data_IF_822001321758
#
_entry.id   IF_822001321758
#
_cell.length_a   1.000
_cell.length_b   1.000
_cell.length_c   1.000
_cell.angle_alpha   90.00
_cell.angle_beta   90.00
_cell.angle_gamma   90.00
#
_symmetry.space_group_name_H-M   'P 1'
#
loop_
_entity.id
_entity.type
_entity.pdbx_description
1 polymer ?
#
# COMPACT_ATOMS: atom_id res chain seq x y z
N UNK A 1 -3.35 -20.66 -3.36
CA UNK A 1 -3.34 -20.39 -5.35
C UNK A 1 -3.10 -19.43 -5.06
N UNK A 2 -1.87 -18.76 -5.96
CA UNK A 2 -2.09 -17.33 -6.13
C UNK A 2 -2.89 -16.75 -7.31
N UNK A 3 -3.25 -15.30 -6.60
CA UNK A 3 -3.86 -15.00 -8.01
C UNK A 3 -2.60 -13.92 -8.74
N UNK A 4 -2.57 -14.69 -9.89
CA UNK A 4 -1.78 -14.06 -11.30
C UNK A 4 -2.81 -12.65 -11.96
N UNK A 5 -2.10 -12.07 -11.39
CA UNK A 5 -2.26 -11.18 -12.46
C UNK A 5 -1.94 -10.14 -14.07
N UNK A 6 -2.66 -9.60 -14.30
CA UNK A 6 -1.92 -9.31 -15.64
C UNK A 6 -1.64 -8.22 -15.68
N UNK A 7 -0.89 -7.59 -16.63
CA UNK A 7 0.07 -6.57 -16.51
C UNK A 7 -0.93 -5.27 -16.10
N UNK A 8 -2.18 -5.07 -16.48
CA UNK A 8 -2.41 -3.81 -16.40
C UNK A 8 -3.18 -3.62 -14.44
N UNK A 9 -3.45 -4.91 -14.57
CA UNK A 9 -3.91 -5.44 -12.89
C UNK A 9 -2.98 -5.44 -11.92
N UNK A 10 -1.48 -5.41 -12.33
CA UNK A 10 -0.15 -5.06 -11.80
C UNK A 10 -0.25 -4.01 -11.53
N UNK A 11 -0.54 -3.48 -12.63
CA UNK A 11 -0.21 -1.42 -12.60
C UNK A 11 -1.30 -1.00 -11.84
N UNK A 12 -2.44 -1.53 -11.56
CA UNK A 12 -3.35 -0.88 -10.89
C UNK A 12 -2.96 -1.34 -9.17
N UNK A 13 -2.91 -2.74 -8.96
CA UNK A 13 -2.35 -2.85 -7.74
C UNK A 13 -1.01 -1.68 -7.06
N UNK A 14 -0.22 -1.99 -8.14
CA UNK A 14 0.87 -0.79 -7.30
C UNK A 14 0.47 0.72 -6.98
N UNK A 15 -0.49 1.41 -8.46
CA UNK A 15 -0.90 2.56 -8.17
C UNK A 15 -2.38 2.73 -6.85
N UNK A 16 -2.82 1.69 -6.79
CA UNK A 16 -3.93 1.46 -5.80
C UNK A 16 -2.90 1.65 -4.40
N UNK A 17 -2.19 0.56 -4.25
CA UNK A 17 -1.13 0.94 -2.82
C UNK A 17 -0.47 1.50 -2.48
N UNK A 18 -0.26 2.27 -3.29
CA UNK A 18 0.80 3.95 -3.19
C UNK A 18 -0.49 4.72 -2.74
N UNK A 19 -1.68 4.76 -3.10
CA UNK A 19 -2.32 5.69 -2.98
C UNK A 19 -3.15 6.01 -1.73
N UNK A 20 -3.66 4.22 -1.20
CA UNK A 20 -4.19 3.89 -0.16
C UNK A 20 -2.95 4.15 1.35
N UNK A 21 -1.97 3.69 0.99
CA UNK A 21 -0.90 4.72 2.07
C UNK A 21 -1.07 6.12 2.36
N UNK A 22 -1.11 6.70 0.66
CA UNK A 22 -0.63 8.17 1.21
C UNK A 22 -1.98 8.93 1.31
N UNK A 23 -3.36 8.29 1.44
CA UNK A 23 -4.47 8.96 1.49
C UNK A 23 -4.93 8.46 3.70
N UNK A 24 -4.37 7.75 4.21
CA UNK A 24 -4.62 7.13 5.17
C UNK A 24 -3.26 8.20 6.15
N UNK A 25 -1.88 8.39 5.32
CA UNK A 25 -0.79 9.37 5.62
C UNK A 25 -1.77 10.69 5.93
N UNK A 26 -2.67 11.34 5.28
CA UNK A 26 -3.04 12.42 5.11
C UNK A 26 -4.19 12.62 6.08
N UNK A 27 -5.03 11.83 6.09
CA UNK A 27 -6.06 11.62 7.34
C UNK A 27 -5.23 11.20 8.97
N UNK A 28 -3.91 10.52 8.81
CA UNK A 28 -3.48 11.26 10.01
C UNK A 28 -2.99 12.18 10.47
N UNK A 29 -2.59 12.88 9.71
CA UNK A 29 -1.29 14.13 9.47
C UNK A 29 -2.53 15.01 10.06
N UNK A 30 -4.11 15.09 9.67
CA UNK A 30 -5.18 15.74 9.50
C UNK A 30 -5.20 15.84 11.12
N UNK A 31 -5.41 14.79 11.68
CA UNK A 31 -5.61 14.15 13.06
C UNK A 31 -4.43 14.67 14.06
N UNK A 32 -3.62 15.40 13.76
CA UNK A 32 -1.71 15.56 14.35
C UNK A 32 -1.16 14.74 14.55
N UNK A 33 -0.98 13.37 14.00
CA UNK A 33 -0.45 12.45 14.12
C UNK A 33 1.16 12.83 12.76
N UNK A 34 1.94 13.19 13.89
CA UNK A 34 3.11 13.70 12.61
C UNK A 34 4.50 12.86 12.44
N UNK A 35 4.45 11.60 13.54
CA UNK A 35 5.94 11.19 13.73
C UNK A 35 5.86 9.63 14.02
N UNK A 36 6.31 8.62 13.28
CA UNK A 36 5.69 7.26 13.39
C UNK A 36 6.31 6.72 12.55
N UNK A 37 5.49 4.78 12.35
CA UNK A 37 6.17 4.21 11.67
C UNK A 37 5.14 3.58 10.60
N UNK A 38 4.77 3.70 9.54
CA UNK A 38 4.03 2.72 8.61
C UNK A 38 4.20 1.30 8.36
N UNK A 39 3.61 0.18 8.52
CA UNK A 39 4.41 -0.87 8.32
C UNK A 39 3.29 -1.70 7.11
N UNK A 40 3.52 -1.66 5.65
CA UNK A 40 3.04 -2.54 5.28
C UNK A 40 3.51 -3.41 4.54
N UNK A 41 2.28 -4.35 4.51
CA UNK A 41 2.36 -5.88 4.51
C UNK A 41 1.85 -6.09 2.62
N UNK A 42 2.66 -6.65 2.05
CA UNK A 42 1.91 -7.18 0.27
C UNK A 42 1.92 -8.51 0.50
N UNK A 43 0.85 -9.23 0.05
CA UNK A 43 0.63 -10.90 -0.33
C UNK A 43 1.76 -11.37 -0.83
N UNK A 44 2.04 -12.43 -0.85
CA UNK A 44 2.87 -12.99 -2.05
C UNK A 44 1.85 -13.95 -2.52
N UNK A 45 1.08 -13.73 -2.07
CA UNK A 45 -0.25 -14.58 -3.11
C UNK A 45 -0.44 -13.27 -4.54
N UNK A 46 -0.24 -12.57 -4.01
CA UNK A 46 -0.46 -11.63 -5.85
C UNK A 46 1.11 -12.23 -6.28
N UNK A 47 0.97 -12.54 -7.44
CA UNK A 47 2.12 -12.94 -8.22
C UNK A 47 2.79 -11.58 -8.60
N UNK A 48 3.47 -10.88 -7.89
CA UNK A 48 4.36 -9.67 -8.40
C UNK A 48 6.07 -10.36 -8.12
N UNK A 49 5.94 -9.54 -9.11
CA UNK A 49 8.00 -10.31 -9.59
C UNK A 49 8.59 -9.79 -8.93
N UNK A 50 9.77 -10.21 -8.35
CA UNK A 50 10.74 -9.50 -7.25
C UNK A 50 10.74 -7.81 -7.89
N UNK A 51 11.38 -8.00 -8.84
CA UNK A 51 11.64 -6.74 -9.54
C UNK A 51 10.14 -5.26 -9.13
N UNK A 52 9.45 -5.80 -9.48
CA UNK A 52 7.79 -5.17 -8.93
C UNK A 52 7.76 -4.90 -7.74
N UNK A 53 7.95 -5.82 -6.56
CA UNK A 53 7.99 -5.88 -5.55
C UNK A 53 8.73 -4.57 -4.86
N UNK A 54 9.99 -4.45 -5.19
CA UNK A 54 11.60 -3.75 -5.33
C UNK A 54 10.84 -2.48 -5.53
N UNK A 55 10.34 -1.94 -6.58
CA UNK A 55 9.75 -1.08 -6.97
C UNK A 55 8.69 -0.19 -6.50
N UNK A 56 7.80 -1.33 -6.10
CA UNK A 56 6.81 -0.67 -4.99
C UNK A 56 7.20 -0.24 -3.90
N UNK A 57 7.85 -1.33 -3.03
CA UNK A 57 8.84 -1.10 -1.90
C UNK A 57 9.89 0.37 -1.92
N UNK A 58 10.18 0.75 -3.19
CA UNK A 58 10.97 2.50 -3.40
C UNK A 58 10.00 3.08 -3.66
N UNK A 59 8.97 3.32 -4.21
CA UNK A 59 7.93 4.22 -4.29
C UNK A 59 7.31 4.42 -2.92
N UNK A 60 7.16 3.14 -2.15
CA UNK A 60 7.05 4.04 -0.86
C UNK A 60 7.77 4.34 0.36
N UNK A 61 8.45 3.91 0.25
CA UNK A 61 9.92 4.17 0.86
C UNK A 61 10.25 6.04 0.55
N UNK A 62 9.81 6.42 -1.02
CA UNK A 62 10.33 7.67 -1.92
C UNK A 62 9.20 8.69 -1.24
N UNK A 63 7.58 7.91 -1.18
CA UNK A 63 6.60 8.72 -0.38
C UNK A 63 7.10 9.58 1.07
N UNK A 64 7.64 8.84 1.88
CA UNK A 64 8.01 9.50 3.44
C UNK A 64 9.44 9.90 3.25
N UNK A 65 9.90 9.98 2.53
CA UNK A 65 11.46 10.91 2.19
C UNK A 65 11.08 12.35 2.60
N UNK A 66 10.32 13.13 2.07
CA UNK A 66 9.67 14.34 2.82
C UNK A 66 9.46 14.59 3.96
N UNK A 67 9.24 13.24 4.47
CA UNK A 67 8.52 13.22 5.88
C UNK A 67 9.63 12.69 6.71
N UNK A 68 10.82 13.01 7.84
CA UNK A 68 11.95 13.02 8.58
C UNK A 68 11.25 12.31 9.66
N UNK A 69 10.16 12.63 10.02
CA UNK A 69 9.51 12.15 11.41
C UNK A 69 8.67 10.64 11.14
N UNK A 70 8.53 10.25 9.78
CA UNK A 70 7.81 8.85 9.51
C UNK A 70 8.81 7.75 8.95
N UNK A 71 8.55 6.83 9.45
CA UNK A 71 9.19 5.69 8.94
C UNK A 71 8.43 5.08 7.90
N UNK A 72 8.61 4.07 7.03
CA UNK A 72 8.27 2.85 6.40
C UNK A 72 8.54 1.97 6.59
N UNK A 73 8.29 0.34 6.76
CA UNK A 73 8.70 -0.65 6.73
C UNK A 73 7.67 -1.04 5.93
N UNK A 74 8.39 -1.91 4.67
CA UNK A 74 7.67 -2.81 3.49
C UNK A 74 8.01 -4.65 4.14
N UNK A 75 7.22 -5.71 4.07
CA UNK A 75 7.07 -6.95 4.32
C UNK A 75 6.42 -7.79 3.07
N UNK A 76 7.22 -8.53 2.28
CA UNK A 76 6.17 -9.79 1.79
C UNK A 76 6.13 -10.62 2.90
N UNK A 77 4.69 -10.96 2.97
CA UNK A 77 4.07 -11.92 3.93
C UNK A 77 3.49 -13.33 2.95
N UNK A 78 4.08 -14.01 3.44
CA UNK A 78 3.13 -15.59 2.74
C UNK A 78 1.47 -15.98 3.27
N UNK A 79 1.18 -15.67 4.62
CA UNK A 79 0.69 -15.94 5.30
C UNK A 79 -0.71 -15.21 5.52
N UNK A 80 -0.29 -13.70 4.62
CA UNK A 80 -1.82 -13.12 4.48
C UNK A 80 -2.64 -12.96 3.77
N UNK A 81 -4.00 -13.42 3.99
CA UNK A 81 -5.18 -13.51 3.32
C UNK A 81 -5.32 -11.93 2.29
N UNK A 82 -4.72 -11.24 3.01
CA UNK A 82 -5.03 -9.41 2.61
C UNK A 82 -4.03 -9.39 1.32
N UNK A 83 -4.38 -9.12 0.33
CA UNK A 83 -3.69 -8.38 -0.81
C UNK A 83 -2.22 -7.23 -0.67
N UNK A 84 -2.85 -6.55 0.34
CA UNK A 84 -1.98 -5.65 1.24
C UNK A 84 -2.82 -5.25 2.57
N UNK A 85 -2.15 -5.55 3.05
CA UNK A 85 -2.21 -4.74 4.82
C UNK A 85 -1.33 -3.64 5.29
N UNK A 86 -2.02 -2.33 5.38
CA UNK A 86 -1.17 -1.26 5.89
C UNK A 86 -1.71 -0.90 7.45
N UNK A 87 -0.74 -0.42 8.30
CA UNK A 87 -0.89 0.02 9.80
C UNK A 87 0.09 1.11 9.75
N UNK A 88 -0.36 1.77 11.01
CA UNK A 88 0.48 2.49 11.78
C UNK A 88 0.30 2.77 12.85
N UNK A 89 1.98 2.98 13.38
CA UNK A 89 2.49 3.00 14.76
C UNK A 89 1.01 3.63 15.71
N UNK A 90 0.36 5.03 15.30
CA UNK A 90 -0.38 4.97 16.13
C UNK A 90 -2.23 4.40 16.43
N UNK A 91 -2.05 3.25 15.54
CA UNK A 91 -3.06 2.11 15.89
C UNK A 91 -4.13 2.43 14.65
N UNK A 92 -3.76 3.01 13.43
CA UNK A 92 -4.79 3.38 12.65
C UNK A 92 -4.00 1.97 11.71
N UNK A 93 -5.42 1.24 10.65
CA UNK A 93 -4.91 -0.42 10.49
C UNK A 93 -6.07 -0.22 9.19
N UNK A 94 -5.52 -0.78 7.80
CA UNK A 94 -5.94 -1.25 6.71
C UNK A 94 -5.85 -2.50 5.73
N UNK A 95 -6.61 -2.92 5.45
CA UNK A 95 -6.53 -4.49 4.98
C UNK A 95 -7.03 -4.39 3.51
N UNK A 96 -6.71 -4.84 2.59
CA UNK A 96 -7.17 -4.81 1.23
C UNK A 96 -7.43 -6.57 0.86
N UNK A 97 -8.21 -6.96 0.55
CA UNK A 97 -8.98 -8.26 0.86
C UNK A 97 -8.32 -8.87 -0.91
N UNK A 98 -7.79 -10.59 -0.90
CA UNK A 98 -7.65 -10.67 -2.46
C UNK A 98 -9.48 -11.05 -3.17
N UNK A 99 -9.62 -10.25 -3.93
CA UNK A 99 -10.74 -10.18 -4.72
C UNK A 99 -11.20 -8.78 -5.56
N UNK A 100 -11.02 -8.94 -7.09
CA UNK A 100 -10.97 -7.23 -7.52
C UNK A 100 -12.69 -7.51 -7.87
N UNK A 101 -13.63 -6.83 -6.78
CA UNK A 101 -15.11 -6.48 -6.79
C UNK A 101 -14.89 -4.99 -6.15
N UNK A 102 -13.68 -4.37 -5.41
CA UNK A 102 -14.08 -2.79 -4.64
C UNK A 102 -12.57 -2.66 -5.34
N UNK A 103 -11.70 -2.42 -6.23
CA UNK A 103 -11.10 -1.23 -6.64
C UNK A 103 -11.69 -0.31 -7.76
N UNK A 104 -12.99 0.02 -6.96
CA UNK A 104 -13.32 1.41 -7.27
C UNK A 104 -12.72 2.83 -6.90
N UNK A 105 -11.52 2.65 -8.01
CA UNK A 105 -11.08 4.19 -8.31
C UNK A 105 -12.14 5.03 -8.62
N UNK A 106 -12.90 5.72 -8.39
CA UNK A 106 -13.68 7.05 -8.66
C UNK A 106 -13.46 7.55 -7.65
N UNK A 107 -12.92 8.93 -7.12
CA UNK A 107 -13.29 10.44 -8.15
C UNK A 107 -12.55 10.72 -8.75
N UNK A 108 -12.92 11.12 -10.39
CA UNK A 108 -12.69 11.91 -11.13
C UNK A 108 -11.96 13.31 -10.15
N UNK A 109 -10.72 13.90 -10.30
CA UNK A 109 -10.75 15.02 -10.27
C UNK A 109 -9.68 15.40 -11.36
N UNK A 110 -10.51 15.66 -12.35
CA UNK A 110 -10.15 16.73 -14.15
C UNK A 110 -10.61 17.94 -13.62
N UNK A 111 -10.18 19.15 -13.84
CA UNK A 111 -9.20 19.84 -13.24
C UNK A 111 -9.63 20.82 -12.33
#
# INVERSE_FOLDING_TARGET
MKTQLNDEERQKFMHGALHEVDSMYKENLALGKRSGTATVVISSMIDLEDAEYDILANNLHAFFKDNPNMSIQTTRNELTQNALAISFSWGSEKAIEHGIEHISIETNVIP
#
